data_IF_172762171698
#
_entry.id   IF_172762171698
#
_cell.length_a   1.000
_cell.length_b   1.000
_cell.length_c   1.000
_cell.angle_alpha   90.00
_cell.angle_beta   90.00
_cell.angle_gamma   90.00
#
_symmetry.space_group_name_H-M   'P 1'
#
loop_
_entity.id
_entity.type
_entity.pdbx_description
1 polymer ?
#
# COMPACT_ATOMS: atom_id res chain seq x y z
N UNK A 1 -29.27 -14.07 25.95
CA UNK A 1 -28.26 -12.78 26.45
C UNK A 1 -27.66 -11.97 25.03
N UNK A 2 -27.57 -10.22 24.65
CA UNK A 2 -26.87 -9.85 24.12
C UNK A 2 -25.76 -8.81 25.28
N UNK A 3 -24.61 -9.49 24.88
CA UNK A 3 -23.51 -8.76 25.61
C UNK A 3 -23.05 -7.68 24.99
N UNK A 4 -22.74 -6.93 26.39
CA UNK A 4 -22.15 -5.33 25.83
C UNK A 4 -20.50 -5.25 24.97
N UNK A 5 -20.23 -4.74 24.15
CA UNK A 5 -18.83 -4.55 23.23
C UNK A 5 -18.15 -2.76 23.42
N UNK A 6 -17.38 -2.47 24.06
CA UNK A 6 -17.04 -1.65 24.11
C UNK A 6 -15.44 -1.09 23.95
N UNK A 7 -15.23 -0.73 23.00
CA UNK A 7 -13.57 -0.79 21.66
C UNK A 7 -13.44 0.77 22.30
N UNK A 8 -12.20 1.30 22.25
CA UNK A 8 -11.67 2.43 22.58
C UNK A 8 -11.72 3.19 20.79
N UNK A 9 -11.91 4.72 20.52
CA UNK A 9 -11.42 4.68 19.64
C UNK A 9 -10.32 4.33 18.97
N UNK A 10 -10.36 4.17 17.91
CA UNK A 10 -9.44 3.74 17.17
C UNK A 10 -8.78 4.35 15.41
N UNK A 11 -7.84 4.86 15.08
CA UNK A 11 -8.03 5.36 13.77
C UNK A 11 -6.70 5.47 13.55
N UNK A 12 -6.16 5.44 12.22
CA UNK A 12 -4.60 5.36 11.29
C UNK A 12 -5.18 6.70 10.61
N UNK A 13 -3.42 7.40 10.76
CA UNK A 13 -3.88 8.51 9.43
C UNK A 13 -2.44 8.14 8.14
N UNK A 14 -2.44 8.13 7.35
CA UNK A 14 -1.25 7.05 6.63
C UNK A 14 -1.33 8.67 5.78
N UNK A 15 0.10 9.06 5.21
CA UNK A 15 0.99 9.97 4.53
C UNK A 15 1.46 9.31 3.17
N UNK A 16 1.36 9.72 2.23
CA UNK A 16 2.47 9.33 0.69
C UNK A 16 2.73 10.80 0.16
N UNK A 17 4.58 10.67 0.21
CA UNK A 17 5.06 12.07 -0.52
C UNK A 17 5.33 11.06 -1.89
N UNK A 18 5.27 11.71 -3.11
CA UNK A 18 5.80 11.09 -3.89
C UNK A 18 6.51 12.62 -5.08
N UNK A 19 7.86 12.03 -5.74
CA UNK A 19 8.36 13.50 -6.52
C UNK A 19 8.84 12.04 -7.78
N UNK A 20 8.66 12.63 -8.53
CA UNK A 20 9.12 12.71 -9.72
C UNK A 20 9.82 12.81 -10.88
N UNK A 21 10.76 12.60 -11.89
CA UNK A 21 12.02 13.13 -11.98
C UNK A 21 12.90 12.68 -13.18
N UNK A 22 13.46 12.67 -13.70
CA UNK A 22 14.22 12.26 -15.27
C UNK A 22 13.06 12.42 -16.62
N UNK A 23 12.39 13.38 -16.51
CA UNK A 23 11.53 13.53 -17.61
C UNK A 23 10.18 11.82 -17.32
N UNK A 24 9.46 11.78 -16.03
CA UNK A 24 8.67 10.96 -15.80
C UNK A 24 9.15 9.13 -15.83
N UNK A 25 10.54 9.34 -15.99
CA UNK A 25 11.16 8.00 -16.05
C UNK A 25 10.80 7.49 -14.70
N UNK A 26 11.45 8.40 -13.87
CA UNK A 26 12.33 8.08 -12.22
C UNK A 26 11.44 8.43 -11.41
N UNK A 27 10.94 7.71 -10.03
CA UNK A 27 9.96 8.04 -9.04
C UNK A 27 10.54 7.76 -7.67
N UNK A 28 10.79 8.37 -6.50
CA UNK A 28 10.52 8.38 -5.34
C UNK A 28 9.54 8.72 -4.46
N UNK A 29 9.12 7.27 -3.43
CA UNK A 29 7.63 7.70 -3.10
C UNK A 29 8.45 7.32 -1.38
N UNK A 30 8.04 8.29 -0.40
CA UNK A 30 7.88 7.89 0.95
C UNK A 30 6.65 7.79 1.53
N UNK A 31 6.17 6.65 1.96
CA UNK A 31 4.97 6.25 2.68
C UNK A 31 4.91 6.29 4.20
N UNK A 32 4.30 7.12 4.84
CA UNK A 32 4.27 6.89 6.34
C UNK A 32 2.83 6.37 6.72
N UNK A 33 2.88 5.09 7.14
CA UNK A 33 1.62 4.20 7.77
C UNK A 33 1.40 4.80 9.18
N UNK A 34 0.19 4.75 10.29
CA UNK A 34 -0.37 5.09 11.16
C UNK A 34 0.35 6.34 12.19
N UNK A 35 0.76 7.49 11.18
CA UNK A 35 1.54 8.66 11.90
C UNK A 35 1.56 8.87 12.81
N UNK A 36 0.40 8.76 13.25
CA UNK A 36 -0.19 9.65 15.12
C UNK A 36 0.12 8.14 15.67
N UNK A 37 0.23 7.15 15.19
CA UNK A 37 0.54 5.53 15.93
C UNK A 37 -0.82 5.56 16.82
N UNK A 38 -1.94 6.10 16.11
CA UNK A 38 -3.27 5.86 17.07
C UNK A 38 -4.22 4.15 16.96
N UNK A 39 -3.57 3.81 16.05
CA UNK A 39 -4.02 1.86 15.68
C UNK A 39 -3.37 0.96 16.37
N UNK A 40 -1.87 1.46 17.05
CA UNK A 40 -1.10 0.47 17.77
C UNK A 40 -1.94 0.29 19.19
N UNK A 41 -2.22 1.27 20.08
CA UNK A 41 -2.41 0.62 20.93
C UNK A 41 -4.22 0.85 21.34
N UNK A 42 -4.48 0.02 22.32
CA UNK A 42 -5.99 0.12 22.25
C UNK A 42 -6.48 -0.98 23.09
N UNK A 43 -7.81 -0.52 23.84
CA UNK A 43 -8.13 -1.77 24.99
C UNK A 43 -9.83 -1.70 24.37
N UNK A 44 -10.24 -3.16 24.72
CA UNK A 44 -11.44 -3.77 24.39
C UNK A 44 -12.13 -4.22 25.29
N UNK A 45 -12.95 -3.63 25.73
CA UNK A 45 -13.94 -4.49 26.89
C UNK A 45 -15.17 -5.37 26.80
N UNK A 46 -15.37 -6.45 26.92
CA UNK A 46 -16.47 -7.22 26.74
C UNK A 46 -17.37 -7.44 27.93
N UNK A 47 -18.51 -7.10 27.83
CA UNK A 47 -19.36 -7.47 29.50
C UNK A 47 -20.69 -8.78 29.05
N UNK A 48 -21.19 -9.35 29.09
CA UNK A 48 -21.87 -10.35 28.91
C UNK A 48 -22.19 -11.61 30.14
N UNK A 49 -23.27 -11.01 30.59
CA UNK A 49 -23.25 -11.38 32.38
C UNK A 49 -22.91 -11.60 33.22
N UNK A 50 -21.98 -12.34 33.86
CA UNK A 50 -20.75 -12.72 34.36
C UNK A 50 -19.68 -12.50 33.80
N UNK A 51 -19.72 -12.56 32.76
CA UNK A 51 -18.33 -12.71 32.09
C UNK A 51 -17.69 -11.40 32.05
N UNK A 52 -16.51 -10.92 32.42
CA UNK A 52 -15.75 -9.99 32.05
C UNK A 52 -14.76 -9.95 31.65
N UNK A 53 -13.96 -9.82 30.35
CA UNK A 53 -12.88 -9.65 29.12
C UNK A 53 -12.00 -8.42 29.00
N UNK A 54 -11.18 -7.92 29.63
CA UNK A 54 -10.42 -7.20 29.26
C UNK A 54 -9.07 -7.03 28.38
N UNK A 55 -8.95 -6.66 27.66
CA UNK A 55 -7.90 -7.14 26.88
C UNK A 55 -7.09 -5.62 26.14
N UNK A 56 -6.09 -5.58 26.37
CA UNK A 56 -5.11 -4.52 25.79
C UNK A 56 -4.66 -5.09 24.44
N UNK A 57 -4.44 -4.39 23.18
CA UNK A 57 -4.42 -4.85 21.76
C UNK A 57 -2.74 -4.04 21.41
N UNK A 58 -1.79 -4.99 21.43
CA UNK A 58 -0.85 -4.19 20.54
C UNK A 58 -0.58 -4.35 19.29
N UNK A 59 -0.95 -3.70 18.17
CA UNK A 59 -0.47 -3.91 16.91
C UNK A 59 0.65 -3.01 16.20
N UNK A 60 1.58 -3.32 15.48
CA UNK A 60 2.43 -2.64 14.96
C UNK A 60 2.32 -2.59 13.18
N UNK A 61 1.46 -1.39 12.68
CA UNK A 61 1.03 -1.00 11.50
C UNK A 61 2.05 0.55 11.16
N UNK A 62 2.62 1.28 12.69
CA UNK A 62 3.22 1.95 12.25
C UNK A 62 4.63 1.73 11.82
N UNK A 63 5.20 2.56 10.40
CA UNK A 63 5.90 2.21 9.45
C UNK A 63 6.27 3.29 8.58
N UNK A 64 7.47 3.27 7.89
CA UNK A 64 8.22 4.19 6.93
C UNK A 64 8.49 3.20 6.12
N UNK A 65 7.85 3.23 4.68
CA UNK A 65 8.91 2.79 3.53
C UNK A 65 8.66 3.93 2.56
N UNK A 66 10.10 3.68 2.38
CA UNK A 66 10.78 4.18 1.07
C UNK A 66 10.53 3.34 -0.75
N UNK A 67 10.26 3.66 -1.76
CA UNK A 67 10.17 3.41 -3.11
C UNK A 67 10.68 4.16 -4.10
N UNK A 68 11.35 3.29 -4.74
CA UNK A 68 12.60 3.56 -5.79
C UNK A 68 11.32 2.65 -7.01
N UNK A 69 11.10 4.11 -8.13
CA UNK A 69 11.38 3.18 -9.31
C UNK A 69 11.78 3.92 -10.52
N UNK A 70 12.06 2.91 -11.74
CA UNK A 70 12.59 3.35 -13.07
C UNK A 70 11.74 3.06 -14.63
N UNK A 71 11.54 3.93 -15.36
CA UNK A 71 10.59 3.30 -16.72
C UNK A 71 11.72 3.10 -17.24
N UNK A 72 12.39 2.12 -17.92
CA UNK A 72 13.01 1.84 -19.28
C UNK A 72 11.74 2.13 -20.04
N UNK A 73 12.97 2.29 -21.69
CA UNK A 73 12.25 2.95 -22.74
C UNK A 73 10.79 2.18 -23.01
N UNK A 74 10.07 2.14 -23.82
CA UNK A 74 8.70 1.06 -24.07
C UNK A 74 9.60 0.38 -25.92
N UNK A 75 9.36 -0.65 -25.65
CA UNK A 75 9.80 -1.55 -27.20
C UNK A 75 9.65 -0.74 -28.09
N UNK A 76 10.71 -0.77 -29.02
CA UNK A 76 10.68 -0.17 -30.34
C UNK A 76 10.20 -1.11 -30.92
N UNK A 77 9.25 -0.58 -31.36
CA UNK A 77 8.56 -1.23 -32.92
C UNK A 77 9.76 -2.22 -33.89
N UNK A 78 10.09 -3.48 -33.74
CA UNK A 78 10.64 -3.80 -35.13
C UNK A 78 9.36 -3.58 -36.23
N UNK A 79 10.03 -3.04 -37.02
CA UNK A 79 9.94 -2.59 -38.11
C UNK A 79 9.83 -4.08 -38.64
N UNK A 80 8.87 -4.72 -39.44
CA UNK A 80 8.83 -6.13 -40.14
C UNK A 80 9.02 -5.53 -41.51
N UNK A 81 10.54 -5.81 -41.52
CA UNK A 81 10.93 -6.34 -42.96
C UNK A 81 9.59 -6.32 -43.85
N UNK A 82 9.53 -5.58 -44.76
CA UNK A 82 8.25 -6.05 -46.31
C UNK A 82 9.15 -7.63 -46.73
N UNK A 83 8.29 -8.74 -46.57
CA UNK A 83 8.64 -10.07 -46.79
C UNK A 83 9.19 -9.74 -48.69
N UNK A 84 10.48 -9.93 -48.64
CA UNK A 84 10.72 -10.12 -49.96
C UNK A 84 10.30 -11.35 -50.48
N UNK A 85 9.33 -10.53 -51.18
CA UNK A 85 7.84 -11.30 -52.35
C UNK A 85 9.13 -11.44 -53.51
N UNK A 86 10.10 -10.87 -54.29
CA UNK A 86 11.01 -11.20 -54.99
C UNK A 86 11.31 -12.84 -55.27
N UNK A 87 11.50 -13.64 -54.23
CA UNK A 87 11.42 -14.91 -54.30
C UNK A 87 10.33 -15.94 -54.88
N UNK A 88 8.79 -15.35 -54.78
CA UNK A 88 7.56 -15.94 -55.14
C UNK A 88 7.06 -15.77 -56.49
N UNK A 89 8.13 -14.90 -57.42
CA UNK A 89 7.93 -14.55 -58.88
C UNK A 89 6.53 -13.87 -58.89
N UNK A 90 6.08 -12.73 -58.48
CA UNK A 90 5.07 -11.73 -58.30
C UNK A 90 5.80 -10.66 -58.97
#
# INVERSE_FOLDING_TARGET
MQGSYRIQPIGSVNATLRYTFAGDKAMIQLKGTDIFNGYNHFNMKVRNGAQHLDMGVANYQRGITLSFSYKFGGYTKKESKNVDTSRFGL
#
